data_IF_218857606856
#
_entry.id   IF_218857606856
#
_cell.length_a   1.000
_cell.length_b   1.000
_cell.length_c   1.000
_cell.angle_alpha   90.00
_cell.angle_beta   90.00
_cell.angle_gamma   90.00
#
_symmetry.space_group_name_H-M   'P 1'
#
loop_
_entity.id
_entity.type
_entity.pdbx_description
1 polymer ?
#
# COMPACT_ATOMS: atom_id res chain seq x y z
N UNK A 1 -32.19 -28.81 -3.01
CA UNK A 1 -32.21 -27.10 -3.08
C UNK A 1 -31.10 -27.39 -2.02
N UNK A 2 -29.85 -26.78 -2.02
CA UNK A 2 -28.89 -26.57 -1.18
C UNK A 2 -28.50 -25.43 -1.08
N UNK A 3 -28.29 -24.52 0.11
CA UNK A 3 -28.02 -22.72 -0.13
C UNK A 3 -27.40 -22.46 -0.83
N UNK A 4 -27.30 -20.90 -0.79
CA UNK A 4 -26.62 -20.15 -1.88
C UNK A 4 -26.11 -19.24 -1.24
N UNK A 5 -25.09 -20.01 -0.75
CA UNK A 5 -23.88 -19.19 -0.24
C UNK A 5 -22.71 -19.98 0.40
N UNK A 6 -21.77 -20.57 -0.80
CA UNK A 6 -20.84 -21.25 -0.47
C UNK A 6 -19.63 -20.02 -0.59
N UNK A 7 -18.94 -19.28 0.45
CA UNK A 7 -17.84 -18.54 -0.35
C UNK A 7 -17.17 -19.44 -1.11
N UNK A 8 -16.70 -18.94 -2.06
CA UNK A 8 -15.86 -19.95 -3.57
C UNK A 8 -14.71 -20.33 -2.54
N UNK A 9 -13.81 -21.11 -2.36
CA UNK A 9 -12.38 -21.06 -2.32
C UNK A 9 -11.85 -20.46 -2.53
N UNK A 10 -11.67 -19.82 -3.64
CA UNK A 10 -11.26 -19.10 -4.44
C UNK A 10 -11.19 -17.36 -4.25
N UNK A 11 -12.10 -17.47 -3.27
CA UNK A 11 -12.14 -15.72 -3.06
C UNK A 11 -10.93 -15.78 -1.63
N UNK A 12 -11.11 -16.77 -0.74
CA UNK A 12 -10.37 -17.05 0.60
C UNK A 12 -8.85 -16.65 0.09
N UNK A 13 -8.48 -17.47 -1.03
CA UNK A 13 -7.45 -17.90 -1.92
C UNK A 13 -6.61 -16.50 -2.15
N UNK A 14 -7.50 -15.67 -2.30
CA UNK A 14 -6.66 -14.49 -2.43
C UNK A 14 -6.69 -13.40 -2.08
N UNK A 15 -6.90 -13.59 -0.73
CA UNK A 15 -6.69 -12.65 0.22
C UNK A 15 -5.82 -13.27 1.14
N UNK A 16 -5.84 -14.68 1.14
CA UNK A 16 -4.39 -15.11 1.68
C UNK A 16 -3.10 -15.50 0.68
N UNK A 17 -3.58 -15.10 -0.93
CA UNK A 17 -2.56 -14.94 -1.56
C UNK A 17 -1.81 -13.13 -1.63
N UNK A 18 -2.82 -12.72 -1.03
CA UNK A 18 -2.21 -11.23 -1.25
C UNK A 18 -1.61 -10.85 0.26
N UNK A 19 -1.61 -11.44 1.39
CA UNK A 19 -1.14 -11.90 2.67
C UNK A 19 -0.11 -12.55 2.41
N UNK A 20 -0.27 -13.89 1.70
CA UNK A 20 1.34 -14.41 1.56
C UNK A 20 2.32 -13.87 0.78
N UNK A 21 2.31 -13.16 -0.24
CA UNK A 21 2.56 -12.32 -1.05
C UNK A 21 2.94 -10.96 -0.35
N UNK A 22 2.56 -10.71 0.31
CA UNK A 22 2.57 -9.62 1.34
C UNK A 22 3.96 -9.86 2.49
N UNK A 23 3.53 -11.17 3.05
CA UNK A 23 4.84 -12.01 3.62
C UNK A 23 5.99 -12.38 3.29
N UNK A 24 6.16 -12.94 1.46
CA UNK A 24 7.17 -13.02 0.93
C UNK A 24 8.12 -11.67 0.73
N UNK A 25 7.22 -10.43 0.03
CA UNK A 25 7.64 -9.38 0.29
C UNK A 25 8.06 -8.78 1.31
N UNK A 26 7.79 -8.65 2.37
CA UNK A 26 8.40 -8.42 3.74
C UNK A 26 9.57 -9.53 3.76
N UNK A 27 9.55 -10.56 4.07
CA UNK A 27 10.74 -11.24 4.25
C UNK A 27 12.12 -10.82 3.42
N UNK A 28 11.86 -10.63 2.37
CA UNK A 28 13.27 -10.07 1.23
C UNK A 28 13.44 -8.61 1.82
N UNK A 29 13.03 -7.92 2.07
CA UNK A 29 12.91 -6.50 2.31
C UNK A 29 13.70 -6.68 4.05
N UNK A 30 13.29 -7.48 4.84
CA UNK A 30 13.69 -7.55 6.01
C UNK A 30 14.89 -7.72 6.14
N UNK A 31 15.51 -8.71 5.59
CA UNK A 31 17.05 -9.33 5.57
C UNK A 31 17.89 -8.79 5.38
N UNK A 32 17.72 -7.47 4.35
CA UNK A 32 18.69 -6.16 4.30
C UNK A 32 18.61 -5.24 5.03
N UNK A 33 17.23 -4.77 5.39
CA UNK A 33 17.20 -4.02 6.67
C UNK A 33 17.93 -4.36 7.87
N UNK A 34 17.69 -5.45 8.43
CA UNK A 34 18.28 -6.11 9.47
C UNK A 34 19.77 -6.37 9.58
N UNK A 35 19.93 -6.53 8.60
CA UNK A 35 21.45 -6.53 8.30
C UNK A 35 21.88 -5.41 8.20
N UNK A 36 21.32 -3.76 7.91
CA UNK A 36 21.71 -2.67 7.87
C UNK A 36 21.81 -1.87 9.36
N UNK A 37 20.60 -2.46 9.84
CA UNK A 37 20.16 -2.15 11.34
C UNK A 37 21.61 -2.59 12.27
N UNK A 38 21.88 -3.90 12.17
CA UNK A 38 23.10 -3.95 12.82
C UNK A 38 24.30 -3.77 12.36
N UNK A 39 24.43 -2.90 11.72
CA UNK A 39 25.62 -2.38 11.31
C UNK A 39 25.53 -0.60 11.28
N UNK A 40 24.56 -0.22 11.58
CA UNK A 40 24.69 1.69 12.28
C UNK A 40 23.05 1.73 12.88
N UNK A 41 23.14 2.07 13.70
CA UNK A 41 21.44 2.41 14.60
C UNK A 41 20.76 3.99 13.70
N UNK A 42 21.82 4.80 12.77
CA UNK A 42 21.32 5.28 12.42
C UNK A 42 21.53 5.23 10.69
N UNK A 43 19.97 5.28 10.16
CA UNK A 43 19.49 4.57 8.72
C UNK A 43 20.02 5.75 7.45
N UNK A 44 20.45 7.26 7.97
CA UNK A 44 20.80 7.95 7.47
C UNK A 44 21.54 7.61 5.36
N UNK A 45 22.34 6.63 5.95
CA UNK A 45 22.94 6.24 4.41
C UNK A 45 21.57 5.34 3.13
N UNK A 46 20.95 4.69 4.17
CA UNK A 46 19.77 4.54 3.46
C UNK A 46 19.10 5.14 2.88
N UNK A 47 18.52 5.85 3.83
CA UNK A 47 17.29 7.07 3.46
C UNK A 47 18.16 8.01 2.28
N UNK A 48 19.23 8.70 2.05
CA UNK A 48 20.44 9.34 1.47
C UNK A 48 20.22 8.32 -0.24
N UNK A 49 20.86 7.02 -0.24
CA UNK A 49 20.35 6.39 -1.46
C UNK A 49 19.33 6.59 -1.96
N UNK A 50 18.34 6.07 -1.33
CA UNK A 50 16.69 6.03 -1.93
C UNK A 50 16.86 7.64 -2.41
N UNK A 51 16.42 8.81 -1.80
CA UNK A 51 16.67 9.81 -1.93
C UNK A 51 17.54 10.72 -3.02
N UNK A 52 18.60 10.15 -3.64
CA UNK A 52 19.03 10.00 -4.68
C UNK A 52 18.65 9.23 -5.79
N UNK A 53 18.00 8.32 -5.74
CA UNK A 53 17.60 7.44 -6.62
C UNK A 53 16.57 7.91 -6.88
N UNK A 54 15.59 8.83 -6.27
CA UNK A 54 14.13 8.88 -6.33
C UNK A 54 14.53 10.68 -6.65
N UNK A 55 15.13 11.23 -6.66
CA UNK A 55 15.79 12.63 -7.03
C UNK A 55 16.46 12.79 -8.70
N UNK A 56 16.93 11.64 -9.03
CA UNK A 56 18.11 11.60 -9.71
C UNK A 56 17.21 12.04 -11.09
N UNK A 57 17.28 12.87 -11.83
CA UNK A 57 16.65 13.44 -13.33
C UNK A 57 17.12 11.91 -14.43
N UNK A 58 17.90 11.18 -14.44
CA UNK A 58 18.44 9.93 -14.89
C UNK A 58 17.10 9.05 -14.89
N UNK A 59 16.38 8.96 -13.50
CA UNK A 59 15.79 8.06 -13.18
C UNK A 59 14.51 8.00 -13.97
N UNK A 60 14.01 6.95 -14.47
CA UNK A 60 12.81 6.92 -15.10
C UNK A 60 11.55 7.08 -14.25
N UNK A 61 10.57 7.58 -14.85
CA UNK A 61 9.41 8.10 -13.84
C UNK A 61 8.95 6.75 -12.90
N UNK A 62 8.79 5.62 -13.50
CA UNK A 62 7.99 4.47 -13.12
C UNK A 62 9.50 3.89 -12.08
N UNK A 63 10.23 3.95 -12.08
CA UNK A 63 11.24 3.70 -10.87
C UNK A 63 11.44 4.36 -9.46
N UNK A 64 11.25 5.44 -9.93
CA UNK A 64 10.94 7.00 -8.83
C UNK A 64 9.88 6.46 -8.22
N UNK A 65 8.95 6.17 -8.63
CA UNK A 65 7.86 5.86 -7.85
C UNK A 65 8.02 4.21 -6.81
N UNK A 66 8.78 3.46 -8.02
CA UNK A 66 9.16 2.38 -7.23
C UNK A 66 9.81 2.69 -5.98
N UNK A 67 11.05 3.38 -5.94
CA UNK A 67 11.76 3.77 -4.61
C UNK A 67 11.15 4.58 -3.65
N UNK A 68 10.46 5.23 -4.43
CA UNK A 68 9.36 5.91 -3.55
C UNK A 68 8.14 5.02 -2.56
N UNK A 69 7.46 3.95 -3.21
CA UNK A 69 7.06 3.30 -2.61
C UNK A 69 7.66 2.68 -1.58
N UNK A 70 9.08 1.88 -1.88
CA UNK A 70 10.41 1.13 -0.87
C UNK A 70 10.53 2.38 0.21
N UNK A 71 11.01 3.29 0.02
CA UNK A 71 11.31 4.20 1.44
C UNK A 71 10.10 4.76 1.86
N UNK A 72 8.80 4.81 1.90
CA UNK A 72 7.83 4.73 2.49
C UNK A 72 7.36 3.35 3.35
N UNK A 73 7.70 2.60 3.23
CA UNK A 73 7.94 1.13 3.20
C UNK A 73 8.29 1.03 4.79
N UNK A 74 9.68 1.38 4.19
CA UNK A 74 10.74 1.73 5.36
C UNK A 74 10.55 2.44 6.44
N UNK A 75 9.94 4.15 6.29
CA UNK A 75 9.97 4.65 7.26
C UNK A 75 8.76 3.93 8.34
N UNK A 76 7.73 3.43 7.81
CA UNK A 76 6.84 2.81 8.03
C UNK A 76 7.21 1.67 9.33
N UNK A 77 7.75 0.54 8.73
CA UNK A 77 8.54 -0.29 9.18
C UNK A 77 9.15 0.08 11.08
N UNK A 78 10.17 0.63 10.53
CA UNK A 78 11.24 1.00 10.77
C UNK A 78 11.69 1.99 11.89
N UNK A 79 10.44 2.93 11.38
CA UNK A 79 10.72 4.20 12.02
C UNK A 79 9.33 4.45 12.84
N UNK A 80 8.42 3.87 12.65
CA UNK A 80 6.46 4.07 12.41
C UNK A 80 6.13 5.37 12.61
N UNK A 81 7.09 6.04 11.17
CA UNK A 81 6.98 7.19 10.70
C UNK A 81 5.93 7.42 9.61
N UNK A 82 4.61 7.00 10.10
CA UNK A 82 3.37 6.97 9.17
C UNK A 82 3.21 8.61 8.07
N UNK A 83 3.45 9.73 8.96
CA UNK A 83 3.15 10.58 8.43
C UNK A 83 4.14 10.80 7.12
N UNK A 84 5.67 10.55 7.36
CA UNK A 84 6.60 10.81 6.07
C UNK A 84 6.29 9.79 5.16
N UNK A 85 5.96 8.71 5.74
CA UNK A 85 5.74 7.63 4.65
C UNK A 85 4.28 7.82 3.53
N UNK A 86 3.34 8.44 4.72
CA UNK A 86 2.06 8.94 3.36
C UNK A 86 2.67 10.19 2.48
N UNK A 87 3.64 11.31 3.32
CA UNK A 87 3.82 12.69 2.37
C UNK A 87 5.06 12.16 1.39
N UNK A 88 5.32 11.14 1.16
CA UNK A 88 6.40 10.27 0.35
C UNK A 88 5.60 9.62 -0.58
N UNK A 89 4.70 8.73 -0.47
CA UNK A 89 3.98 8.72 -1.45
C UNK A 89 2.52 9.32 -2.42
N UNK A 90 2.01 10.64 -1.26
CA UNK A 90 1.45 12.13 -2.50
C UNK A 90 2.36 12.48 -2.74
N UNK A 91 3.67 12.73 -2.79
CA UNK A 91 4.41 13.52 -3.67
C UNK A 91 4.66 12.85 -4.84
N UNK A 92 4.59 11.22 -4.85
CA UNK A 92 5.26 10.43 -5.74
C UNK A 92 4.07 10.95 -6.92
N UNK A 93 2.59 10.56 -6.06
CA UNK A 93 1.15 10.34 -6.90
C UNK A 93 1.22 11.48 -7.69
N UNK A 94 2.04 12.77 -7.48
CA UNK A 94 1.98 14.02 -7.73
C UNK A 94 2.31 14.53 -9.33
N UNK A 95 3.57 13.45 -9.05
CA UNK A 95 3.91 13.19 -10.68
C UNK A 95 3.88 12.09 -11.35
N UNK A 96 3.37 10.86 -11.08
CA UNK A 96 2.99 9.35 -11.60
C UNK A 96 1.51 9.02 -10.75
N UNK A 97 0.41 10.01 -11.00
CA UNK A 97 -1.02 10.06 -10.44
C UNK A 97 -1.85 8.79 -10.61
N UNK A 98 -1.65 8.16 -12.23
CA UNK A 98 -1.99 6.86 -12.52
C UNK A 98 -1.54 5.38 -12.12
N UNK A 99 -0.13 5.64 -11.29
CA UNK A 99 0.36 4.79 -10.83
C UNK A 99 -0.06 3.69 -9.82
N UNK A 100 -0.62 2.20 -10.25
CA UNK A 100 -1.65 2.02 -9.36
C UNK A 100 -0.97 1.36 -8.31
N UNK A 101 0.67 1.19 -8.27
CA UNK A 101 0.88 0.87 -6.77
C UNK A 101 1.30 2.10 -5.79
N UNK A 102 1.32 2.66 -6.33
CA UNK A 102 1.18 3.93 -5.51
C UNK A 102 0.16 4.61 -4.38
N UNK A 103 -1.43 4.24 -6.00
CA UNK A 103 -2.30 4.28 -5.71
C UNK A 103 -2.75 2.94 -3.95
N UNK A 104 -2.13 1.85 -4.32
CA UNK A 104 -2.36 0.87 -3.79
C UNK A 104 -2.21 1.36 -2.36
N UNK A 105 -0.70 1.63 -2.12
CA UNK A 105 0.23 2.25 -1.24
C UNK A 105 -0.41 3.35 -0.09
N UNK A 106 -1.54 3.99 -0.69
CA UNK A 106 -2.01 4.71 -0.51
C UNK A 106 -3.31 4.31 0.51
N UNK A 107 -4.05 3.62 0.04
CA UNK A 107 -5.00 2.86 0.56
C UNK A 107 -4.39 1.86 1.97
N UNK A 108 -3.49 1.49 1.56
CA UNK A 108 -2.85 0.67 2.73
C UNK A 108 -2.32 1.17 3.82
N UNK A 109 -2.05 2.57 3.58
CA UNK A 109 -1.80 3.26 4.57
C UNK A 109 -2.89 3.94 5.31
N UNK A 110 -4.15 4.01 4.96
CA UNK A 110 -5.44 4.52 5.33
C UNK A 110 -6.21 3.02 6.54
N UNK A 111 -5.86 1.91 5.80
CA UNK A 111 -6.37 0.84 6.31
C UNK A 111 -5.49 0.38 7.83
N UNK A 112 -4.23 0.36 7.78
CA UNK A 112 -3.31 0.05 8.39
C UNK A 112 -2.82 0.92 9.33
N UNK A 113 -3.42 2.30 9.56
CA UNK A 113 -3.66 3.10 10.74
C UNK A 113 -4.30 2.84 12.04
N UNK A 114 -3.06 2.95 13.05
CA UNK A 114 -3.63 2.53 14.24
C UNK A 114 -4.81 3.42 15.08
N UNK A 115 -4.99 4.87 14.50
CA UNK A 115 -6.48 5.24 14.46
C UNK A 115 -7.20 5.11 13.65
N UNK A 116 -7.87 4.18 13.55
CA UNK A 116 -8.40 3.70 12.13
C UNK A 116 -9.61 4.35 11.53
N UNK A 117 -10.09 5.25 10.65
CA UNK A 117 -11.04 5.94 10.38
C UNK A 117 -11.21 5.08 8.59
N UNK A 118 -12.90 4.68 8.93
CA UNK A 118 -13.42 4.22 8.02
C UNK A 118 -13.38 5.53 7.05
N UNK A 119 -13.91 6.89 6.91
CA UNK A 119 -13.97 7.88 6.35
C UNK A 119 -12.11 7.80 5.41
N UNK A 120 -11.41 7.62 6.22
CA UNK A 120 -10.12 7.83 5.47
C UNK A 120 -9.36 6.97 4.46
N UNK A 121 -10.23 5.47 4.91
CA UNK A 121 -10.33 4.55 3.89
C UNK A 121 -10.98 4.87 2.33
N UNK A 122 -12.15 5.06 2.89
CA UNK A 122 -12.85 5.47 1.63
C UNK A 122 -12.66 6.51 0.49
N UNK A 123 -12.09 7.47 1.89
CA UNK A 123 -11.66 8.61 0.75
C UNK A 123 -10.37 8.11 -0.22
N UNK A 124 -9.42 7.35 0.55
CA UNK A 124 -8.10 6.60 -0.61
C UNK A 124 -8.95 5.81 -1.73
N UNK A 125 -9.92 4.75 -1.44
CA UNK A 125 -10.23 4.18 -2.70
C UNK A 125 -10.79 5.32 -3.64
N UNK A 126 -11.97 6.12 -3.13
CA UNK A 126 -12.29 7.02 -4.44
C UNK A 126 -11.11 7.80 -4.76
N UNK A 127 -10.15 8.25 -4.25
CA UNK A 127 -9.13 8.89 -5.52
C UNK A 127 -8.87 7.93 -5.94
N UNK A 128 -8.56 6.52 -6.17
CA UNK A 128 -8.21 6.03 -7.12
C UNK A 128 -9.00 5.57 -7.89
N UNK A 129 -10.36 5.27 -7.92
CA UNK A 129 -11.38 5.25 -8.79
C UNK A 129 -11.37 6.51 -9.89
N UNK A 130 -11.71 7.53 -9.02
CA UNK A 130 -10.87 8.77 -9.67
C UNK A 130 -9.96 9.17 -10.80
N UNK A 131 -8.87 8.01 -10.37
CA UNK A 131 -7.63 8.68 -11.07
C UNK A 131 -7.73 7.84 -12.80
N UNK A 132 -6.61 8.50 -13.43
CA UNK A 132 -6.78 8.05 -14.85
C UNK A 132 -6.00 6.62 -15.18
N UNK A 133 -6.57 5.94 -14.49
CA UNK A 133 -6.49 3.87 -14.85
C UNK A 133 -7.27 3.60 -15.45
N UNK A 134 -7.02 2.62 -16.03
CA UNK A 134 -7.77 1.72 -16.72
C UNK A 134 -9.42 0.80 -16.10
N UNK A 135 -10.78 1.11 -16.77
CA UNK A 135 -11.70 0.26 -16.34
C UNK A 135 -11.40 -0.36 -15.33
N UNK A 136 -10.59 -1.41 -15.95
CA UNK A 136 -10.51 -3.00 -15.13
C UNK A 136 -9.57 -2.86 -14.15
N UNK A 137 -8.80 -1.61 -13.47
CA UNK A 137 -8.44 -1.20 -12.40
C UNK A 137 -9.46 -0.51 -11.62
N UNK A 138 -10.30 0.48 -12.09
CA UNK A 138 -11.07 0.83 -11.61
C UNK A 138 -12.03 0.18 -10.73
N UNK A 139 -12.49 -0.87 -11.53
CA UNK A 139 -13.68 -2.00 -11.25
C UNK A 139 -12.90 -2.79 -10.04
N UNK A 140 -11.69 -2.94 -10.19
CA UNK A 140 -10.98 -4.25 -9.15
C UNK A 140 -11.11 -2.90 -8.02
N UNK A 141 -10.86 -2.15 -7.84
CA UNK A 141 -11.07 -0.81 -6.47
C UNK A 141 -12.32 -0.26 -6.39
N UNK A 142 -13.28 -0.45 -6.89
CA UNK A 142 -14.64 -0.71 -6.80
C UNK A 142 -14.89 -1.57 -5.90
N UNK A 143 -14.56 -2.70 -6.32
CA UNK A 143 -14.92 -4.15 -5.80
C UNK A 143 -14.49 -3.93 -4.29
N UNK A 144 -13.17 -4.15 -4.35
CA UNK A 144 -12.60 -3.90 -2.97
C UNK A 144 -13.38 -2.55 -2.17
N UNK A 145 -13.50 -2.01 -2.45
CA UNK A 145 -14.45 -0.61 -1.88
C UNK A 145 -15.83 -1.07 -1.40
N UNK A 146 -16.28 -1.65 -1.98
CA UNK A 146 -17.52 -2.48 -1.91
C UNK A 146 -17.79 -3.62 -0.60
N UNK A 147 -16.45 -4.27 -1.08
CA UNK A 147 -16.64 -6.02 0.01
C UNK A 147 -16.17 -4.93 1.59
N UNK A 148 -15.09 -3.88 1.23
CA UNK A 148 -14.97 -2.78 2.87
C UNK A 148 -16.07 -2.24 3.48
N UNK A 149 -16.89 -1.78 2.60
CA UNK A 149 -18.38 -1.71 2.80
C UNK A 149 -19.52 -2.54 3.62
N UNK A 150 -19.23 -3.73 2.95
CA UNK A 150 -19.96 -4.69 3.49
C UNK A 150 -19.41 -5.12 4.85
N UNK A 151 -18.15 -5.34 4.85
CA UNK A 151 -17.60 -5.92 6.12
C UNK A 151 -17.83 -5.38 7.32
N UNK A 152 -18.22 -3.48 7.00
CA UNK A 152 -18.57 -2.90 7.85
C UNK A 152 -20.29 -2.78 8.38
N UNK A 153 -20.87 -3.33 7.87
CA UNK A 153 -22.27 -3.28 7.84
C UNK A 153 -22.50 -4.43 8.58
N UNK A 154 -21.71 -5.49 8.37
CA UNK A 154 -21.76 -6.98 9.35
C UNK A 154 -21.62 -6.69 10.67
N UNK A 155 -21.01 -5.55 11.33
CA UNK A 155 -20.73 -5.20 12.76
C UNK A 155 -22.18 -4.49 13.48
N UNK A 156 -23.28 -4.51 12.74
CA UNK A 156 -23.96 -4.02 13.21
C UNK A 156 -24.90 -5.51 13.38
N UNK A 157 -24.68 -6.19 14.15
CA UNK A 157 -26.00 -7.09 15.05
C UNK A 157 -26.31 -6.41 15.99
N UNK A 158 -27.73 -7.10 16.06
CA UNK A 158 -28.53 -5.96 16.86
C UNK A 158 -28.58 -6.34 18.69
#
# INVERSE_FOLDING_TARGET
>A
MSPLWSIGDKDMDYIEDCIQYRKLQISFFENDIILEFLRSPDYSGVISKFEKLIHSPDTPRHLSSYYSIKLARFHLKTRNDRRLAEKIIKRALERDRDNVQLLLQLIDLAFTNPEFSQTAVIEAFDFAIKSNISDAEKLQFSQRKLDFLEDLSYDIDV
#
